data_IF_401328239910
#
_entry.id   IF_401328239910
#
_cell.length_a   1.000
_cell.length_b   1.000
_cell.length_c   1.000
_cell.angle_alpha   90.00
_cell.angle_beta   90.00
_cell.angle_gamma   90.00
#
_symmetry.space_group_name_H-M   'P 1'
#
loop_
_entity.id
_entity.type
_entity.pdbx_description
1 polymer ?
#
# COMPACT_ATOMS: atom_id res chain seq x y z
N UNK A 1 -17.19 6.44 -2.88
CA UNK A 1 -17.03 5.76 -1.56
C UNK A 1 -15.76 6.15 -0.88
N UNK A 2 -15.52 6.57 0.49
CA UNK A 2 -13.96 6.49 1.00
C UNK A 2 -13.56 5.23 2.02
N UNK A 3 -12.48 4.40 2.11
CA UNK A 3 -12.16 3.65 2.86
C UNK A 3 -10.66 3.41 3.50
N UNK A 4 -10.48 3.76 4.40
CA UNK A 4 -9.21 3.39 5.03
C UNK A 4 -8.99 1.89 5.73
N UNK A 5 -7.52 1.17 5.35
CA UNK A 5 -7.22 0.48 5.32
C UNK A 5 -5.57 0.53 6.07
N UNK A 6 -5.21 -1.09 6.28
CA UNK A 6 -3.61 -1.32 6.65
C UNK A 6 -2.98 -2.25 5.35
N UNK A 7 -2.09 -2.26 5.31
CA UNK A 7 -0.87 -2.84 4.02
C UNK A 7 0.19 -3.16 4.63
N UNK A 8 0.30 -4.54 5.38
CA UNK A 8 2.08 -4.82 5.37
C UNK A 8 2.54 -6.25 4.29
N UNK A 9 3.45 -5.26 3.63
CA UNK A 9 4.14 -5.96 2.86
C UNK A 9 5.29 -6.52 3.31
N UNK A 10 5.60 -7.91 2.81
CA UNK A 10 6.85 -8.91 3.19
C UNK A 10 7.07 -9.03 2.07
N UNK A 11 8.89 -8.46 2.44
CA UNK A 11 10.00 -8.98 0.97
C UNK A 11 10.70 -10.12 1.29
N UNK A 12 11.11 -10.74 0.71
CA UNK A 12 11.90 -11.74 0.95
C UNK A 12 13.19 -11.36 -0.80
N UNK A 13 14.41 -10.66 -0.70
CA UNK A 13 15.42 -10.85 -1.77
C UNK A 13 16.95 -10.37 -1.20
N UNK A 14 17.80 -11.53 -1.89
CA UNK A 14 19.24 -11.38 -1.34
C UNK A 14 19.40 -11.84 0.00
N UNK A 15 18.74 -12.86 0.41
CA UNK A 15 18.79 -12.99 1.87
C UNK A 15 18.75 -12.41 3.21
N UNK A 16 17.94 -11.45 2.40
CA UNK A 16 17.43 -10.39 3.65
C UNK A 16 15.64 -10.17 3.39
N UNK A 17 14.93 -10.43 4.77
CA UNK A 17 13.67 -9.86 5.07
C UNK A 17 13.29 -8.47 5.12
N UNK A 18 12.58 -7.67 4.35
CA UNK A 18 12.19 -6.36 4.27
C UNK A 18 10.83 -6.10 4.75
N UNK A 19 10.22 -5.88 5.89
CA UNK A 19 8.96 -5.30 6.11
C UNK A 19 8.74 -3.94 6.20
N UNK A 20 7.37 -3.29 4.64
CA UNK A 20 6.67 -2.23 5.61
C UNK A 20 5.41 -2.34 5.86
N UNK A 21 5.08 -1.29 6.50
CA UNK A 21 4.10 -1.34 6.83
C UNK A 21 3.61 0.32 5.96
N UNK A 22 2.12 0.18 5.99
CA UNK A 22 1.20 1.25 5.55
C UNK A 22 -0.10 1.36 5.78
N UNK A 23 -0.77 3.02 6.03
CA UNK A 23 -1.56 2.99 6.44
C UNK A 23 -2.22 3.86 4.62
N UNK A 24 -3.53 3.31 4.56
CA UNK A 24 -4.36 3.32 2.98
C UNK A 24 -5.19 4.10 3.08
N UNK A 25 -5.29 5.23 2.54
CA UNK A 25 -6.81 5.95 2.19
C UNK A 25 -7.14 5.42 0.31
N UNK A 26 -7.96 5.13 0.47
CA UNK A 26 -8.76 4.74 -0.96
C UNK A 26 -9.73 5.39 -1.38
N UNK A 27 -9.86 6.37 -2.22
CA UNK A 27 -11.31 6.01 -2.92
C UNK A 27 -11.68 5.04 -3.70
N UNK A 28 -12.83 4.74 -3.55
CA UNK A 28 -13.72 4.09 -4.78
C UNK A 28 -14.65 4.79 -5.21
N UNK A 29 -14.68 4.87 -6.65
CA UNK A 29 -15.98 4.82 -7.77
C UNK A 29 -16.80 3.35 -7.45
N UNK A 30 -18.06 3.26 -7.18
CA UNK A 30 -19.02 2.89 -7.53
C UNK A 30 -19.77 2.72 -9.10
N UNK A 31 -20.21 1.69 -9.24
CA UNK A 31 -20.82 1.66 -10.60
C UNK A 31 -21.15 -0.09 -11.02
N UNK A 32 -22.48 -0.08 -11.86
CA UNK A 32 -23.37 -1.66 -12.29
C UNK A 32 -22.67 -2.40 -13.02
N UNK A 33 -21.05 -1.69 -13.62
CA UNK A 33 -20.45 -2.31 -14.12
C UNK A 33 -19.16 -3.26 -13.03
N UNK A 34 -19.14 -2.67 -12.28
CA UNK A 34 -17.99 -3.10 -11.04
C UNK A 34 -17.20 -1.64 -10.71
N UNK A 35 -16.94 -1.95 -9.19
CA UNK A 35 -16.52 -0.84 -8.48
C UNK A 35 -15.09 -0.67 -9.13
N UNK A 36 -14.30 0.68 -8.56
CA UNK A 36 -13.12 1.05 -9.33
C UNK A 36 -12.72 1.81 -8.23
N UNK A 37 -11.10 1.37 -7.94
CA UNK A 37 -10.43 2.45 -6.95
C UNK A 37 -10.22 3.72 -7.92
N UNK A 38 -10.44 4.62 -7.64
CA UNK A 38 -10.24 6.15 -8.24
C UNK A 38 -9.31 6.78 -7.77
N UNK A 39 -9.01 6.65 -6.74
CA UNK A 39 -7.17 7.13 -6.08
C UNK A 39 -6.97 5.91 -4.53
N UNK A 40 -5.89 5.79 -4.58
CA UNK A 40 -4.85 5.24 -3.37
C UNK A 40 -4.12 6.23 -2.67
N UNK A 41 -4.13 6.03 -1.70
CA UNK A 41 -3.03 7.45 -1.07
C UNK A 41 -2.70 6.07 -0.15
N UNK A 42 -1.17 6.24 -0.55
CA UNK A 42 -0.27 5.38 0.54
C UNK A 42 0.51 5.69 0.98
N UNK A 43 0.48 5.91 2.50
CA UNK A 43 1.36 6.71 3.59
C UNK A 43 1.90 5.62 4.37
N UNK A 44 3.20 5.38 3.79
CA UNK A 44 4.27 4.73 4.16
C UNK A 44 4.39 4.76 6.17
N UNK A 45 4.72 3.81 6.62
CA UNK A 45 4.89 3.86 8.01
C UNK A 45 6.53 2.58 8.30
N UNK A 46 7.58 3.54 8.14
CA UNK A 46 8.67 2.52 8.19
C UNK A 46 9.33 3.40 9.22
N UNK A 47 9.93 2.65 10.28
CA UNK A 47 10.65 3.17 11.37
C UNK A 47 12.13 3.41 11.28
N UNK A 48 12.61 2.04 10.64
CA UNK A 48 14.08 1.50 11.03
C UNK A 48 14.39 2.16 9.86
N UNK A 49 14.49 2.71 8.70
CA UNK A 49 14.93 2.97 7.41
C UNK A 49 14.50 3.68 6.26
N UNK A 50 15.02 4.51 5.67
CA UNK A 50 14.61 5.29 4.60
C UNK A 50 13.89 3.99 3.57
N UNK A 51 12.69 4.54 3.14
CA UNK A 51 11.98 3.15 1.99
C UNK A 51 12.56 4.16 1.00
N UNK A 52 13.83 3.10 0.39
CA UNK A 52 14.32 3.10 -0.92
C UNK A 52 13.17 2.59 -2.21
N UNK A 53 13.31 2.15 -3.70
CA UNK A 53 12.43 1.85 -4.48
C UNK A 53 12.20 1.10 -4.27
N UNK A 54 10.65 0.52 -3.77
CA UNK A 54 9.71 -0.36 -3.32
C UNK A 54 9.84 -1.35 -4.62
N UNK A 55 9.55 -1.02 -5.75
CA UNK A 55 9.32 -1.64 -6.76
C UNK A 55 8.09 -2.51 -6.68
N UNK A 56 7.02 -2.08 -5.44
CA UNK A 56 6.15 -3.28 -5.37
C UNK A 56 4.76 -2.45 -5.23
N UNK A 57 3.56 -2.99 -5.33
CA UNK A 57 2.64 -2.79 -4.76
C UNK A 57 2.10 -2.26 -4.04
N UNK A 58 2.10 -1.07 -3.62
CA UNK A 58 1.74 -0.38 -2.31
C UNK A 58 0.28 0.42 -2.54
#
# INVERSE_FOLDING_TARGET
>A
MTLTSAQVLVAYKRGRTDTLGAALSHTIALSDDGDRIALKVVRLLNSDDPVNASGYLL
#
